data_IF_604727143084
#
_entry.id   IF_604727143084
#
_cell.length_a   1.000
_cell.length_b   1.000
_cell.length_c   1.000
_cell.angle_alpha   90.00
_cell.angle_beta   90.00
_cell.angle_gamma   90.00
#
_symmetry.space_group_name_H-M   'P 1'
#
loop_
_entity.id
_entity.type
_entity.pdbx_description
1 polymer ?
#
# COMPACT_ATOMS: atom_id res chain seq x y z
N UNK A 1 -10.47 76.61 -2.94
CA UNK A 1 -10.71 75.72 -2.40
C UNK A 1 -10.06 74.38 -3.43
N UNK A 2 -9.68 73.45 -2.48
CA UNK A 2 -8.97 72.24 -3.71
C UNK A 2 -10.36 71.08 -3.08
N UNK A 3 -11.08 70.90 -4.63
CA UNK A 3 -11.93 70.05 -4.65
C UNK A 3 -11.45 68.49 -4.76
N UNK A 4 -11.63 67.69 -4.03
CA UNK A 4 -11.63 66.15 -4.16
C UNK A 4 -12.34 65.39 -4.22
N UNK A 5 -12.04 64.98 -5.96
CA UNK A 5 -12.59 64.28 -6.32
C UNK A 5 -11.85 62.75 -6.82
N UNK A 6 -12.02 61.89 -5.50
CA UNK A 6 -12.15 60.94 -5.32
C UNK A 6 -12.11 59.60 -6.97
N UNK A 7 -10.85 58.67 -7.00
CA UNK A 7 -10.67 57.52 -7.64
C UNK A 7 -11.40 56.87 -7.52
N UNK A 8 -12.04 56.55 -8.10
CA UNK A 8 -13.47 55.56 -8.32
C UNK A 8 -12.84 54.14 -8.74
N UNK A 9 -12.48 53.46 -7.80
CA UNK A 9 -11.98 51.97 -7.95
C UNK A 9 -13.11 51.12 -8.76
N UNK A 10 -12.91 50.64 -9.49
CA UNK A 10 -13.89 49.96 -10.16
C UNK A 10 -14.00 48.55 -9.85
N UNK A 11 -15.20 48.42 -8.94
CA UNK A 11 -15.69 47.53 -7.90
C UNK A 11 -15.84 45.94 -8.58
N UNK A 12 -16.21 46.28 -10.19
CA UNK A 12 -16.34 45.10 -10.80
C UNK A 12 -15.14 44.79 -11.36
N UNK A 13 -14.26 45.46 -11.42
CA UNK A 13 -12.52 44.48 -11.98
C UNK A 13 -12.23 44.03 -10.44
N UNK A 14 -12.37 44.06 -8.89
CA UNK A 14 -12.08 43.42 -8.16
C UNK A 14 -12.58 41.95 -7.76
N UNK A 15 -14.12 42.25 -8.15
CA UNK A 15 -14.69 41.08 -8.27
C UNK A 15 -14.16 40.43 -9.01
N UNK A 16 -13.83 40.39 -10.42
CA UNK A 16 -13.28 39.43 -11.48
C UNK A 16 -11.92 39.01 -10.59
N UNK A 17 -11.51 40.03 -10.61
CA UNK A 17 -9.89 39.07 -10.18
C UNK A 17 -9.99 38.45 -8.82
N UNK A 18 -10.92 38.27 -8.26
CA UNK A 18 -10.75 37.28 -6.76
C UNK A 18 -11.70 36.11 -7.28
N UNK A 19 -12.86 36.09 -8.22
CA UNK A 19 -12.90 34.73 -8.95
C UNK A 19 -12.12 34.33 -9.80
N UNK A 20 -11.36 34.67 -10.33
CA UNK A 20 -9.93 34.35 -11.05
C UNK A 20 -9.03 33.54 -10.15
N UNK A 21 -8.85 34.59 -9.64
CA UNK A 21 -8.16 33.58 -8.44
C UNK A 21 -8.49 32.73 -7.40
N UNK A 22 -9.60 32.61 -7.45
CA UNK A 22 -10.11 31.45 -6.84
C UNK A 22 -10.31 30.40 -7.22
N UNK A 23 -10.69 30.43 -9.00
CA UNK A 23 -10.52 29.03 -9.74
C UNK A 23 -8.68 29.04 -10.34
N UNK A 24 -7.95 29.62 -9.99
CA UNK A 24 -6.73 29.05 -10.27
C UNK A 24 -5.92 28.47 -8.67
N UNK A 25 -6.73 29.06 -7.57
CA UNK A 25 -6.77 28.15 -6.32
C UNK A 25 -7.20 26.60 -6.06
N UNK A 26 -8.67 26.46 -6.65
CA UNK A 26 -8.89 24.89 -7.02
C UNK A 26 -8.51 24.48 -8.01
N UNK A 27 -7.99 25.06 -9.03
CA UNK A 27 -6.75 24.11 -10.11
C UNK A 27 -5.65 23.99 -9.30
N UNK A 28 -5.02 24.12 -8.51
CA UNK A 28 -3.73 24.20 -7.75
C UNK A 28 -4.41 23.11 -6.60
N UNK A 29 -5.16 23.20 -6.12
CA UNK A 29 -5.47 22.38 -4.89
C UNK A 29 -5.54 20.87 -5.41
N UNK A 30 -6.50 20.50 -6.22
CA UNK A 30 -6.93 19.64 -7.25
C UNK A 30 -5.50 18.82 -8.05
N UNK A 31 -4.56 19.79 -8.47
CA UNK A 31 -2.94 19.36 -9.14
C UNK A 31 -2.65 18.66 -7.97
N UNK A 32 -2.66 19.45 -6.61
CA UNK A 32 -2.35 18.31 -5.13
C UNK A 32 -2.44 17.22 -4.85
N UNK A 33 -3.76 17.21 -5.26
CA UNK A 33 -4.73 15.50 -4.81
C UNK A 33 -5.07 14.77 -5.52
N UNK A 34 -3.71 15.06 -6.80
CA UNK A 34 -3.80 13.76 -8.12
C UNK A 34 -4.29 12.18 -7.02
N UNK A 35 -4.84 11.56 -6.66
CA UNK A 35 -4.90 10.05 -6.28
C UNK A 35 -4.39 8.81 -7.96
N UNK A 36 -2.88 8.70 -7.01
CA UNK A 36 -2.30 7.86 -7.72
C UNK A 36 -2.92 6.62 -8.74
N UNK A 37 -3.47 6.55 -10.05
CA UNK A 37 -4.17 5.15 -10.60
C UNK A 37 -3.62 4.22 -10.19
N UNK A 38 -4.06 3.49 -9.60
CA UNK A 38 -3.96 1.85 -9.54
C UNK A 38 -4.19 1.23 -10.93
N UNK A 39 -3.03 0.51 -11.44
CA UNK A 39 -3.72 -0.43 -12.48
C UNK A 39 -3.28 -1.73 -12.36
N UNK A 40 -4.02 -2.81 -12.80
CA UNK A 40 -3.82 -3.81 -12.89
C UNK A 40 -2.90 -4.28 -14.03
N UNK A 41 -2.66 -5.83 -13.43
CA UNK A 41 -1.68 -6.36 -15.19
C UNK A 41 -2.19 -6.59 -16.09
N UNK A 42 -3.35 -7.23 -16.11
CA UNK A 42 -3.95 -6.98 -17.55
C UNK A 42 -4.35 -5.60 -17.99
N UNK A 43 -4.14 -4.79 -17.51
CA UNK A 43 -4.68 -3.26 -18.49
C UNK A 43 -2.98 -2.62 -18.72
N UNK A 44 -2.08 -3.24 -17.71
CA UNK A 44 -1.06 -2.64 -18.38
C UNK A 44 -0.75 -3.59 -19.71
N UNK A 45 -0.14 -4.77 -19.80
CA UNK A 45 -0.13 -5.65 -20.93
C UNK A 45 -0.71 -5.19 -22.27
N UNK A 46 -2.28 -4.69 -21.82
CA UNK A 46 -3.11 -4.19 -22.88
C UNK A 46 -2.24 -2.94 -23.45
N UNK A 47 -1.86 -2.04 -22.62
CA UNK A 47 -0.96 -1.26 -22.73
C UNK A 47 0.43 -1.24 -24.05
N UNK A 48 1.22 -2.43 -23.15
CA UNK A 48 2.13 -2.12 -23.60
C UNK A 48 2.30 -2.96 -24.96
N UNK A 49 1.21 -3.86 -25.06
CA UNK A 49 0.69 -4.65 -26.85
C UNK A 49 0.63 -3.59 -27.70
N UNK A 50 -0.31 -2.58 -27.34
CA UNK A 50 -0.33 -1.28 -27.72
C UNK A 50 0.64 -0.36 -28.54
N UNK A 51 1.45 -0.42 -27.54
CA UNK A 51 2.73 0.32 -27.74
C UNK A 51 3.79 -0.34 -28.50
N UNK A 52 3.64 -1.83 -28.93
CA UNK A 52 4.13 -2.48 -29.56
C UNK A 52 3.83 -2.42 -31.28
N UNK A 53 2.26 -2.54 -31.10
CA UNK A 53 1.99 -1.98 -32.72
C UNK A 53 2.15 -0.89 -32.72
N UNK A 54 2.12 -0.47 -31.94
CA UNK A 54 1.91 1.47 -32.45
C UNK A 54 3.58 2.01 -31.71
N UNK A 55 3.25 3.49 -31.57
CA UNK A 55 4.43 3.84 -30.50
C UNK A 55 3.83 3.87 -29.49
N UNK A 56 4.70 4.47 -28.26
CA UNK A 56 5.41 4.37 -26.91
C UNK A 56 4.42 5.86 -26.72
N UNK A 57 4.26 7.31 -27.60
CA UNK A 57 3.73 8.39 -27.50
C UNK A 57 1.98 8.10 -28.34
N UNK A 58 1.87 7.24 -28.74
CA UNK A 58 0.47 6.70 -29.36
C UNK A 58 -0.06 5.98 -28.36
N UNK A 59 0.81 5.20 -27.46
CA UNK A 59 -0.08 4.47 -26.16
C UNK A 59 -0.62 5.66 -25.11
N UNK A 60 0.44 6.57 -25.15
CA UNK A 60 0.53 7.61 -23.83
C UNK A 60 -0.77 8.44 -24.48
N UNK A 61 -0.68 8.71 -25.48
CA UNK A 61 -2.33 9.52 -25.85
C UNK A 61 -3.49 8.80 -25.85
N UNK A 62 -3.90 7.42 -26.02
CA UNK A 62 -4.79 6.69 -26.56
C UNK A 62 -5.43 6.29 -24.95
N UNK A 63 -4.08 5.98 -23.84
CA UNK A 63 -4.42 5.43 -22.66
C UNK A 63 -4.32 6.68 -20.94
N UNK A 64 -3.80 7.93 -22.21
CA UNK A 64 -3.86 9.15 -21.11
C UNK A 64 -3.10 8.67 -19.97
N UNK A 65 -1.89 7.98 -20.10
CA UNK A 65 -0.54 7.48 -19.59
C UNK A 65 0.79 8.16 -19.80
N UNK A 66 1.55 8.07 -18.77
CA UNK A 66 2.86 9.16 -18.79
C UNK A 66 3.57 8.21 -19.34
N UNK A 67 4.56 8.57 -20.14
CA UNK A 67 5.36 7.65 -21.48
C UNK A 67 6.37 7.32 -20.43
N UNK A 68 7.01 7.91 -19.46
CA UNK A 68 7.68 7.06 -18.25
C UNK A 68 6.80 5.35 -17.62
N UNK A 69 5.82 5.28 -17.47
CA UNK A 69 5.18 4.60 -16.92
C UNK A 69 4.74 3.39 -17.94
N UNK A 70 4.94 4.02 -19.56
CA UNK A 70 4.61 2.79 -20.45
C UNK A 70 6.30 2.27 -20.73
N UNK A 71 7.28 2.72 -20.26
CA UNK A 71 8.49 2.44 -21.22
C UNK A 71 9.07 1.88 -19.47
N UNK A 72 8.38 1.55 -18.01
CA UNK A 72 8.94 0.84 -17.40
C UNK A 72 7.96 -0.21 -17.47
N UNK A 73 6.49 -0.39 -17.73
CA UNK A 73 5.87 -1.71 -18.04
C UNK A 73 6.60 -2.57 -19.41
N UNK A 74 7.23 -1.73 -20.35
CA UNK A 74 7.73 -2.60 -21.50
C UNK A 74 9.41 -3.05 -21.07
N UNK A 75 9.86 -2.75 -20.21
CA UNK A 75 10.89 -3.56 -19.48
C UNK A 75 10.40 -4.47 -18.29
N UNK A 76 9.32 -4.32 -18.03
CA UNK A 76 8.59 -5.73 -17.17
C UNK A 76 7.64 -6.20 -17.72
N UNK A 77 7.53 -6.08 -18.89
CA UNK A 77 6.86 -7.53 -19.85
C UNK A 77 6.40 -8.50 -19.48
N UNK A 78 7.95 -9.16 -19.13
CA UNK A 78 8.16 -10.94 -19.43
C UNK A 78 7.61 -11.06 -18.09
N UNK A 79 8.22 -10.31 -16.58
CA UNK A 79 7.46 -11.08 -15.13
C UNK A 79 6.02 -10.63 -15.01
N UNK A 80 5.56 -9.33 -15.83
CA UNK A 80 4.05 -8.99 -15.88
C UNK A 80 2.83 -10.12 -16.32
N UNK A 81 3.83 -10.83 -18.10
CA UNK A 81 2.93 -11.59 -18.41
C UNK A 81 3.19 -12.84 -17.46
N UNK A 82 4.29 -13.20 -17.27
CA UNK A 82 4.34 -14.33 -16.12
C UNK A 82 3.47 -14.74 -15.14
N UNK A 83 3.19 -13.49 -15.07
CA UNK A 83 2.39 -13.30 -13.29
C UNK A 83 0.96 -13.21 -13.96
N UNK A 84 0.41 -12.38 -14.62
CA UNK A 84 -0.43 -12.40 -15.16
C UNK A 84 -1.43 -13.45 -15.20
N UNK A 85 -0.67 -14.58 -15.74
CA UNK A 85 -1.55 -15.99 -16.21
C UNK A 85 -1.79 -16.49 -15.21
N UNK A 86 -1.34 -16.19 -13.96
CA UNK A 86 -1.70 -16.38 -12.23
C UNK A 86 -3.20 -15.76 -11.80
N UNK A 87 -3.20 -14.57 -11.55
CA UNK A 87 -3.63 -13.38 -11.18
C UNK A 87 -3.42 -11.92 -11.59
N UNK A 88 -4.23 -11.88 -13.26
CA UNK A 88 -4.35 -10.21 -14.10
C UNK A 88 -4.60 -9.16 -13.14
N UNK A 89 -5.42 -9.69 -12.31
CA UNK A 89 -6.45 -8.27 -11.53
C UNK A 89 -5.24 -7.60 -10.19
N UNK A 90 -4.36 -7.82 -10.27
CA UNK A 90 -3.41 -7.49 -9.37
C UNK A 90 -2.30 -6.50 -10.11
N UNK A 91 -2.10 -5.73 -9.09
CA UNK A 91 -1.91 -3.93 -9.56
C UNK A 91 -0.18 -3.90 -9.23
N UNK A 92 0.39 -4.66 -9.18
CA UNK A 92 1.94 -5.21 -8.69
C UNK A 92 2.42 -6.62 -8.62
N UNK A 93 3.77 -6.28 -9.19
CA UNK A 93 4.54 -7.48 -9.12
C UNK A 93 4.30 -7.81 -7.77
N UNK A 94 4.86 -9.83 -8.49
CA UNK A 94 5.29 -10.39 -7.24
C UNK A 94 6.35 -10.06 -6.36
N UNK A 95 6.65 -10.03 -5.23
CA UNK A 95 7.63 -9.25 -4.14
C UNK A 95 7.42 -8.00 -3.58
N UNK A 96 6.24 -6.98 -4.88
CA UNK A 96 6.21 -5.69 -4.74
C UNK A 96 5.42 -5.46 -3.34
N UNK A 97 5.42 -4.13 -2.54
CA UNK A 97 4.83 -3.52 -1.80
C UNK A 97 5.52 -3.44 -0.43
N UNK A 98 4.91 -3.65 0.63
CA UNK A 98 5.55 -3.68 2.17
C UNK A 98 6.16 -5.14 2.17
N UNK A 99 7.66 -4.98 2.59
CA UNK A 99 8.36 -6.72 2.74
C UNK A 99 8.00 -6.97 3.97
N UNK A 100 8.17 -7.92 4.41
CA UNK A 100 8.35 -8.77 5.81
C UNK A 100 9.12 -8.60 6.85
N UNK A 101 9.37 -7.88 8.09
CA UNK A 101 9.99 -7.33 9.04
C UNK A 101 10.93 -8.26 9.45
N UNK A 102 11.09 -10.05 9.10
CA UNK A 102 11.94 -10.68 9.17
C UNK A 102 11.60 -11.96 8.24
N UNK A 103 12.00 -12.85 7.97
CA UNK A 103 11.19 -14.01 7.32
C UNK A 103 11.08 -14.92 8.72
N UNK A 104 12.46 -15.21 9.55
CA UNK A 104 12.44 -15.68 10.66
C UNK A 104 11.30 -15.53 11.68
N UNK A 105 10.79 -14.23 11.82
CA UNK A 105 9.11 -13.42 12.61
C UNK A 105 8.02 -14.54 11.41
N UNK A 106 8.17 -14.43 10.46
CA UNK A 106 7.02 -15.59 9.76
C UNK A 106 7.40 -16.83 10.37
N UNK A 107 8.36 -17.76 10.36
CA UNK A 107 8.50 -19.13 10.47
C UNK A 107 8.31 -19.15 12.53
N UNK A 108 8.97 -18.36 13.23
CA UNK A 108 9.16 -18.85 14.58
C UNK A 108 8.11 -18.96 15.18
N UNK A 109 7.60 -17.19 15.26
CA UNK A 109 6.17 -17.81 15.98
C UNK A 109 5.02 -18.57 15.22
N UNK A 110 4.90 -18.99 13.91
CA UNK A 110 3.96 -20.18 13.52
C UNK A 110 4.16 -21.31 14.26
N UNK A 111 5.46 -22.08 14.27
CA UNK A 111 6.10 -22.82 14.96
C UNK A 111 5.90 -22.96 16.06
N UNK A 112 6.00 -22.00 17.05
CA UNK A 112 5.46 -21.86 18.25
C UNK A 112 4.23 -21.88 18.62
N UNK A 113 2.83 -21.25 17.38
CA UNK A 113 1.17 -21.00 17.43
C UNK A 113 1.03 -23.13 17.58
N UNK A 114 1.78 -23.32 16.65
CA UNK A 114 1.33 -25.16 16.41
C UNK A 114 1.81 -25.99 17.33
N UNK A 115 2.61 -25.77 17.86
CA UNK A 115 3.29 -26.70 18.97
C UNK A 115 2.20 -26.33 20.12
N UNK A 116 1.87 -25.43 20.79
CA UNK A 116 1.17 -24.86 21.97
C UNK A 116 -0.16 -25.40 21.51
N UNK A 117 -0.66 -25.51 20.39
CA UNK A 117 -2.11 -25.80 19.96
C UNK A 117 -2.14 -27.23 19.96
N UNK A 118 -0.50 -27.90 19.64
CA UNK A 118 -1.16 -29.53 19.45
C UNK A 118 -0.93 -30.17 20.85
N UNK A 119 -0.65 -29.08 21.92
CA UNK A 119 -0.84 -29.54 23.11
C UNK A 119 -2.09 -28.95 23.91
N UNK A 120 -3.50 -28.74 23.34
CA UNK A 120 -4.19 -28.10 23.59
C UNK A 120 -4.14 -26.79 24.26
N UNK A 121 -3.10 -25.72 24.14
CA UNK A 121 -3.05 -24.94 25.33
C UNK A 121 -3.20 -23.65 24.03
N UNK A 122 -4.19 -22.65 25.16
CA UNK A 122 -4.78 -21.63 24.41
C UNK A 122 -3.71 -21.00 24.14
N UNK A 123 -3.22 -20.06 23.11
CA UNK A 123 -2.69 -18.96 22.30
C UNK A 123 -3.63 -18.07 22.29
N UNK A 124 -3.12 -17.01 23.26
CA UNK A 124 -3.68 -15.41 23.03
C UNK A 124 -3.27 -14.69 21.86
N UNK A 125 -3.88 -13.67 21.24
CA UNK A 125 -2.93 -12.57 21.02
C UNK A 125 -1.66 -11.76 21.39
N UNK A 126 -2.03 -11.44 22.64
CA UNK A 126 -1.48 -11.04 23.47
C UNK A 126 -0.42 -11.66 23.63
N UNK A 127 -0.16 -13.04 24.00
CA UNK A 127 1.00 -14.22 23.68
C UNK A 127 2.09 -14.36 22.45
N UNK A 128 1.17 -13.93 21.45
CA UNK A 128 1.93 -14.07 20.41
C UNK A 128 2.80 -12.68 20.06
N UNK A 129 2.02 -11.68 20.52
CA UNK A 129 2.81 -10.28 20.56
C UNK A 129 4.43 -10.10 21.06
N UNK A 130 4.02 -10.54 22.50
CA UNK A 130 5.00 -11.18 22.94
C UNK A 130 6.31 -11.94 22.79
N UNK A 131 5.76 -12.89 22.19
CA UNK A 131 6.62 -14.15 21.97
C UNK A 131 7.53 -13.59 20.71
N UNK A 132 6.43 -12.68 19.86
CA UNK A 132 7.61 -12.47 18.45
C UNK A 132 8.49 -11.14 19.21
N UNK A 133 8.27 -10.14 19.99
CA UNK A 133 9.45 -9.65 20.13
C UNK A 133 10.27 -10.05 20.74
N UNK A 134 10.49 -11.32 21.22
CA UNK A 134 11.60 -11.97 22.36
C UNK A 134 12.16 -12.94 20.94
N UNK A 135 11.48 -13.35 19.88
CA UNK A 135 12.25 -14.18 18.58
C UNK A 135 13.25 -13.14 17.74
N UNK A 136 12.47 -11.67 17.62
CA UNK A 136 13.02 -10.47 17.01
C UNK A 136 14.12 -10.25 17.56
N UNK A 137 14.30 -9.92 18.51
CA UNK A 137 15.75 -9.78 19.61
C UNK A 137 16.68 -10.26 19.24
N UNK A 138 16.31 -11.83 18.42
CA UNK A 138 17.69 -12.84 18.69
C UNK A 138 17.84 -13.20 17.33
N UNK A 139 16.73 -12.25 16.39
CA UNK A 139 16.92 -12.98 15.01
C UNK A 139 18.06 -12.04 14.04
N UNK A 140 18.94 -12.60 13.26
CA UNK A 140 19.67 -12.27 12.50
C UNK A 140 19.04 -11.46 11.69
N UNK A 141 17.97 -11.39 10.97
CA UNK A 141 17.71 -11.09 9.52
C UNK A 141 16.47 -10.42 9.57
N UNK A 142 16.88 -8.92 10.57
CA UNK A 142 16.03 -7.71 11.18
C UNK A 142 16.63 -6.84 9.87
N UNK A 143 15.27 -6.06 8.99
CA UNK A 143 15.21 -5.92 8.00
C UNK A 143 15.02 -4.52 8.65
N UNK A 144 14.34 -3.62 9.48
CA UNK A 144 14.24 -2.57 10.53
C UNK A 144 15.37 -2.74 11.30
N UNK A 145 16.34 -2.11 11.51
CA UNK A 145 17.26 -1.47 12.27
C UNK A 145 16.51 -0.81 13.78
N UNK A 146 15.46 -0.88 13.76
CA UNK A 146 14.54 -0.16 14.91
C UNK A 146 13.76 -1.18 15.69
N UNK A 147 13.41 -0.64 17.01
CA UNK A 147 13.11 -1.79 17.68
C UNK A 147 11.47 -1.99 17.30
N UNK A 148 11.29 -3.98 17.36
CA UNK A 148 9.65 -4.38 16.62
C UNK A 148 8.90 -4.04 17.75
N UNK A 149 8.03 -3.65 17.61
CA UNK A 149 6.83 -2.88 18.62
C UNK A 149 5.73 -4.06 18.66
N UNK A 150 5.63 -5.27 17.74
CA UNK A 150 4.37 -6.11 17.21
C UNK A 150 3.46 -5.83 17.44
N UNK A 151 2.88 -4.64 16.33
CA UNK A 151 1.89 -3.43 16.53
C UNK A 151 0.40 -4.32 15.76
N UNK A 152 -0.18 -4.25 16.41
CA UNK A 152 -1.89 -4.92 16.06
C UNK A 152 -1.88 -5.35 14.54
N UNK A 153 -1.21 -3.98 13.91
CA UNK A 153 -1.37 -4.45 12.40
C UNK A 153 -0.65 -5.48 11.66
N UNK A 154 0.92 -5.80 12.77
CA UNK A 154 1.77 -6.47 12.11
C UNK A 154 0.69 -7.42 12.46
N UNK A 155 0.37 -7.74 13.33
CA UNK A 155 0.03 -9.37 14.47
C UNK A 155 -1.17 -9.54 13.37
N UNK A 156 -1.98 -8.39 13.14
CA UNK A 156 -3.55 -8.88 12.04
C UNK A 156 -2.78 -9.65 10.73
N UNK A 157 -2.23 -9.05 10.06
CA UNK A 157 -1.15 -9.30 8.93
C UNK A 157 -0.17 -10.69 9.22
N UNK A 158 0.32 -10.91 9.83
CA UNK A 158 0.85 -12.31 10.67
C UNK A 158 -0.03 -13.20 10.05
N UNK A 159 -1.24 -13.24 10.98
CA UNK A 159 -2.53 -14.04 11.21
C UNK A 159 -2.80 -14.19 9.71
N UNK A 160 -3.29 -13.65 9.25
CA UNK A 160 -3.51 -13.78 7.96
C UNK A 160 -2.60 -14.41 7.09
N UNK A 161 -1.61 -13.77 6.94
CA UNK A 161 -0.27 -14.65 6.34
C UNK A 161 -0.20 -15.83 6.30
N UNK A 162 -0.31 -16.28 7.85
CA UNK A 162 0.20 -17.71 8.12
C UNK A 162 -1.53 -18.38 8.21
N UNK A 163 -2.19 -17.85 7.73
CA UNK A 163 -4.39 -19.10 7.75
C UNK A 163 -4.38 -18.86 9.51
N UNK A 164 -3.81 -17.78 10.08
CA UNK A 164 -4.46 -18.64 11.60
C UNK A 164 -5.90 -17.87 11.28
N UNK A 165 -6.89 -18.66 12.26
CA UNK A 165 -8.30 -17.75 12.30
C UNK A 165 -7.91 -16.39 13.15
N UNK A 166 -9.04 -15.21 12.08
CA UNK A 166 -9.05 -14.22 13.29
C UNK A 166 -9.93 -14.33 13.83
N UNK A 167 -11.04 -15.12 13.91
CA UNK A 167 -11.84 -15.11 15.32
C UNK A 167 -12.51 -16.80 15.26
N UNK A 168 -11.59 -17.37 16.40
CA UNK A 168 -12.30 -18.42 16.76
C UNK A 168 -12.65 -18.93 18.61
N UNK A 169 -14.08 -18.62 19.08
CA UNK A 169 -14.21 -19.15 20.16
C UNK A 169 -14.05 -20.68 20.32
N UNK A 170 -12.93 -21.44 20.52
CA UNK A 170 -12.78 -22.76 20.65
C UNK A 170 -13.63 -23.39 21.53
N UNK A 171 -14.17 -23.90 20.87
CA UNK A 171 -14.89 -24.86 21.48
C UNK A 171 -15.10 -26.31 22.99
N UNK A 172 -13.44 -26.25 23.25
CA UNK A 172 -12.82 -27.31 24.20
C UNK A 172 -12.45 -26.42 25.02
N UNK A 173 -12.59 -26.58 26.29
CA UNK A 173 -12.25 -25.85 27.82
C UNK A 173 -10.55 -26.24 27.40
N UNK A 174 -9.71 -24.72 26.99
CA UNK A 174 -8.28 -24.93 26.89
C UNK A 174 -7.94 -24.05 28.12
N UNK A 175 -6.79 -24.69 28.76
CA UNK A 175 -6.12 -24.22 29.62
C UNK A 175 -4.77 -23.26 28.68
N UNK A 176 -4.83 -22.02 29.38
CA UNK A 176 -4.04 -21.20 29.07
C UNK A 176 -2.56 -21.52 29.21
N UNK A 177 -1.32 -20.97 28.08
CA UNK A 177 -0.19 -21.76 27.97
C UNK A 177 0.63 -20.95 29.22
N UNK A 178 1.76 -21.45 29.69
CA UNK A 178 2.36 -20.39 30.93
C UNK A 178 3.04 -19.31 29.95
N UNK A 179 2.80 -17.63 30.49
CA UNK A 179 2.89 -16.53 30.31
C UNK A 179 4.79 -16.56 31.13
N UNK A 180 5.56 -16.93 30.54
CA UNK A 180 6.92 -16.66 31.47
C UNK A 180 7.53 -14.79 30.51
#
# INVERSE_FOLDING_TARGET
MVDESERQVDEGSVVENLEKNGQEFDQIVDIRVRKKRGFDLTFKLAVVKYAEQHSGEGAARQFHMDLNSIREWKKQKSEMTFQADSDGKCARLSGGGRKKVSEELEAKPCQWIHHMRGWNLRVSRKMIRVKAKEMYAVADDKRDGGAFEASVSWLFRFLRRNNFSLRTKTTVAQRDAPID
#
